data_IF_346071480943
#
_entry.id   IF_346071480943
#
_cell.length_a   1.000
_cell.length_b   1.000
_cell.length_c   1.000
_cell.angle_alpha   90.00
_cell.angle_beta   90.00
_cell.angle_gamma   90.00
#
_symmetry.space_group_name_H-M   'P 1'
#
loop_
_entity.id
_entity.type
_entity.pdbx_description
1 polymer ?
#
# COMPACT_ATOMS: atom_id res chain seq x y z
N UNK A 1 15.35 -10.49 -29.16
CA UNK A 1 15.13 -9.14 -28.23
C UNK A 1 15.37 -9.42 -26.72
N UNK A 2 16.20 -8.28 -26.06
CA UNK A 2 16.12 -8.31 -24.84
C UNK A 2 14.21 -7.46 -24.27
N UNK A 3 14.44 -8.21 -23.38
CA UNK A 3 12.90 -6.89 -22.85
C UNK A 3 13.72 -6.82 -21.29
N UNK A 4 12.99 -5.25 -21.38
CA UNK A 4 13.41 -4.50 -19.94
C UNK A 4 11.97 -4.09 -19.14
N UNK A 5 11.81 -4.23 -17.75
CA UNK A 5 11.19 -3.76 -17.61
C UNK A 5 11.28 -2.10 -16.81
N UNK A 6 10.30 -1.16 -17.34
CA UNK A 6 10.83 0.37 -17.69
C UNK A 6 10.78 1.03 -16.33
N UNK A 7 10.31 0.26 -15.29
CA UNK A 7 10.03 1.02 -13.99
C UNK A 7 11.11 0.48 -12.85
N UNK A 8 11.73 -0.99 -12.85
CA UNK A 8 12.67 -1.38 -12.17
C UNK A 8 13.82 -2.26 -12.96
N UNK A 9 13.57 -1.93 -13.77
CA UNK A 9 14.97 -1.92 -14.84
C UNK A 9 15.61 -3.50 -15.30
N UNK A 10 14.90 -4.43 -14.17
CA UNK A 10 15.21 -5.69 -14.32
C UNK A 10 14.91 -6.60 -15.58
N UNK A 11 15.65 -7.01 -16.45
CA UNK A 11 15.85 -7.94 -17.60
C UNK A 11 15.34 -9.36 -17.77
N UNK A 12 14.92 -9.50 -18.41
CA UNK A 12 14.25 -10.94 -19.17
C UNK A 12 15.51 -12.68 -18.98
N UNK A 13 16.36 -12.18 -19.53
CA UNK A 13 17.52 -12.95 -19.52
C UNK A 13 18.27 -12.61 -18.00
N UNK A 14 18.21 -11.75 -16.77
CA UNK A 14 18.58 -12.01 -15.49
C UNK A 14 18.03 -13.07 -14.80
N UNK A 15 18.06 -13.65 -13.65
CA UNK A 15 17.42 -14.70 -12.80
C UNK A 15 16.41 -14.04 -12.22
N UNK A 16 16.30 -13.01 -11.69
CA UNK A 16 15.20 -12.23 -11.25
C UNK A 16 14.06 -11.62 -12.08
N UNK A 17 14.53 -12.02 -13.57
CA UNK A 17 13.75 -11.78 -14.53
C UNK A 17 13.22 -12.64 -15.58
N UNK A 18 13.26 -13.98 -14.96
CA UNK A 18 13.13 -15.26 -15.53
C UNK A 18 11.39 -15.68 -15.70
N UNK A 19 11.30 -15.36 -14.48
CA UNK A 19 9.82 -16.00 -13.69
C UNK A 19 8.76 -14.88 -13.59
N UNK A 20 9.47 -13.65 -14.20
CA UNK A 20 8.66 -12.53 -15.23
C UNK A 20 7.95 -12.22 -16.17
N UNK A 21 6.32 -11.86 -16.18
CA UNK A 21 6.17 -11.58 -17.75
C UNK A 21 6.26 -10.18 -17.66
N UNK A 22 6.39 -9.54 -18.94
CA UNK A 22 6.48 -7.81 -19.42
C UNK A 22 4.82 -7.68 -20.01
N UNK A 23 4.98 -6.66 -19.95
CA UNK A 23 3.12 -6.22 -20.49
C UNK A 23 3.67 -4.83 -20.84
N UNK A 24 3.49 -4.54 -22.11
CA UNK A 24 3.24 -3.41 -23.06
C UNK A 24 1.92 -2.14 -22.48
N UNK A 25 2.18 -1.15 -22.20
CA UNK A 25 1.45 -0.49 -21.97
C UNK A 25 0.11 -0.04 -22.79
N UNK A 26 -0.78 -0.02 -22.31
CA UNK A 26 -2.07 -0.23 -22.74
C UNK A 26 -1.92 1.23 -24.32
N UNK A 27 -3.38 1.12 -25.09
CA UNK A 27 -3.20 1.67 -26.44
C UNK A 27 -4.26 2.54 -25.73
N UNK A 28 -5.36 2.25 -25.07
CA UNK A 28 -6.11 2.71 -24.80
C UNK A 28 -5.62 3.90 -23.71
N UNK A 29 -5.57 5.25 -24.42
CA UNK A 29 -5.04 6.75 -23.79
C UNK A 29 -5.55 7.08 -22.20
N UNK A 30 -6.76 6.49 -22.13
CA UNK A 30 -7.24 6.78 -20.63
C UNK A 30 -6.47 5.29 -19.26
N UNK A 31 -6.43 4.42 -19.85
CA UNK A 31 -5.81 3.58 -19.12
C UNK A 31 -4.44 3.77 -18.90
N UNK A 32 -4.12 3.84 -20.25
CA UNK A 32 -2.42 4.64 -20.20
C UNK A 32 -1.79 5.61 -19.39
N UNK A 33 -2.92 6.50 -18.99
CA UNK A 33 -2.80 7.11 -18.52
C UNK A 33 -2.88 7.17 -16.78
N UNK A 34 -3.96 6.09 -16.72
CA UNK A 34 -3.67 5.56 -14.94
C UNK A 34 -2.25 5.01 -14.90
N UNK A 35 -2.01 4.27 -15.61
CA UNK A 35 -0.78 3.58 -15.51
C UNK A 35 0.46 4.40 -15.41
N UNK A 36 0.64 5.58 -16.30
CA UNK A 36 2.08 6.27 -15.92
C UNK A 36 1.16 7.01 -14.52
N UNK A 37 0.53 7.29 -13.62
CA UNK A 37 0.06 7.63 -12.49
C UNK A 37 0.63 6.63 -11.40
N UNK A 38 -0.18 5.65 -11.45
CA UNK A 38 0.18 5.09 -10.72
C UNK A 38 1.96 4.39 -10.17
N UNK A 39 2.72 4.48 -11.61
CA UNK A 39 3.66 3.90 -11.49
C UNK A 39 4.90 5.18 -11.45
N UNK A 40 4.34 6.16 -11.63
CA UNK A 40 4.97 7.98 -11.17
C UNK A 40 5.74 8.40 -12.11
N UNK A 41 5.56 8.20 -13.33
CA UNK A 41 5.93 8.67 -14.52
C UNK A 41 5.04 10.50 -14.17
N UNK A 42 6.16 11.35 -14.86
CA UNK A 42 5.12 12.21 -15.13
C UNK A 42 4.58 12.26 -16.12
N UNK A 43 3.23 13.16 -16.16
CA UNK A 43 2.23 13.25 -17.47
C UNK A 43 2.92 13.49 -18.59
N UNK A 44 4.11 13.82 -19.24
CA UNK A 44 4.77 13.83 -20.14
C UNK A 44 5.87 13.44 -20.44
N UNK A 45 6.05 12.17 -19.57
CA UNK A 45 7.25 11.56 -19.92
C UNK A 45 6.61 10.23 -20.75
N UNK A 46 7.80 10.41 -21.89
CA UNK A 46 7.93 10.16 -23.31
C UNK A 46 8.41 8.13 -22.85
N UNK A 47 7.58 7.78 -22.58
CA UNK A 47 8.22 5.97 -23.07
C UNK A 47 7.92 5.91 -24.13
N UNK A 48 8.51 4.72 -24.47
CA UNK A 48 8.71 4.11 -25.86
C UNK A 48 7.67 3.54 -26.01
N UNK A 49 7.19 3.75 -27.66
CA UNK A 49 6.21 2.59 -27.53
C UNK A 49 6.31 0.83 -27.58
N UNK A 50 7.42 0.59 -27.01
CA UNK A 50 7.93 -0.77 -26.71
C UNK A 50 8.12 -0.68 -25.25
N UNK A 51 7.75 0.28 -24.16
CA UNK A 51 7.96 0.12 -23.02
C UNK A 51 7.17 -0.96 -22.38
N UNK A 52 7.71 -1.70 -21.57
CA UNK A 52 7.18 -2.43 -20.39
C UNK A 52 7.33 -2.36 -19.37
N UNK A 53 6.33 -2.77 -18.37
CA UNK A 53 6.17 -2.92 -16.98
C UNK A 53 6.07 -4.61 -16.88
N UNK A 54 7.00 -5.24 -15.76
CA UNK A 54 6.97 -6.37 -15.49
C UNK A 54 5.94 -6.56 -14.42
N UNK A 55 5.49 -8.23 -14.45
CA UNK A 55 4.46 -8.74 -13.86
C UNK A 55 4.32 -8.34 -12.14
N UNK A 56 5.38 -8.24 -11.25
CA UNK A 56 6.09 -7.63 -10.10
C UNK A 56 5.01 -6.21 -9.96
N UNK A 57 4.44 -5.49 -10.81
CA UNK A 57 3.80 -4.44 -10.63
C UNK A 57 2.22 -4.51 -10.32
N UNK A 58 2.08 -5.46 -10.88
CA UNK A 58 0.69 -5.98 -10.84
C UNK A 58 0.35 -7.13 -9.98
N UNK A 59 -1.20 -7.43 -9.37
CA UNK A 59 -1.59 -8.32 -8.46
C UNK A 59 -1.64 -9.53 -9.16
N UNK A 60 -1.20 -10.61 -8.18
CA UNK A 60 -0.94 -12.09 -9.45
C UNK A 60 -2.62 -12.37 -9.97
N UNK A 61 -3.56 -11.99 -9.09
CA UNK A 61 -4.83 -12.10 -9.31
C UNK A 61 -5.26 -11.63 -11.08
N UNK A 62 -4.55 -10.64 -11.58
CA UNK A 62 -4.57 -9.62 -12.63
C UNK A 62 -3.95 -10.59 -13.67
N UNK A 63 -2.86 -11.17 -13.31
CA UNK A 63 -2.04 -12.22 -14.30
C UNK A 63 -2.45 -13.42 -14.52
N UNK A 64 -3.54 -13.57 -16.10
CA UNK A 64 -4.24 -15.04 -16.72
C UNK A 64 -2.96 -15.83 -17.44
N UNK A 65 -2.71 -17.13 -16.82
CA UNK A 65 -2.17 -18.25 -17.37
C UNK A 65 -2.79 -18.70 -18.24
N UNK A 66 -2.71 -18.78 -19.90
CA UNK A 66 -3.22 -19.22 -20.76
C UNK A 66 -2.96 -20.95 -20.76
N UNK A 67 -3.41 -21.74 -21.17
CA UNK A 67 -3.43 -23.40 -21.49
C UNK A 67 -1.92 -23.86 -21.96
N UNK A 68 -1.57 -22.79 -22.89
CA UNK A 68 -0.27 -22.60 -23.71
C UNK A 68 0.93 -22.29 -22.69
N UNK A 69 0.88 -21.98 -21.74
CA UNK A 69 1.85 -21.06 -20.67
C UNK A 69 2.34 -19.40 -20.81
N UNK A 70 1.31 -18.85 -21.71
CA UNK A 70 1.67 -17.51 -21.91
C UNK A 70 0.81 -16.49 -21.33
N UNK A 71 1.75 -15.87 -20.36
CA UNK A 71 0.83 -14.84 -18.80
C UNK A 71 0.81 -13.67 -19.65
N UNK A 72 -0.67 -13.57 -19.31
CA UNK A 72 -1.01 -12.22 -19.68
C UNK A 72 -1.94 -12.09 -18.94
N UNK A 73 -2.03 -9.98 -19.13
CA UNK A 73 -2.42 -9.16 -18.43
C UNK A 73 -3.72 -9.07 -18.40
N UNK A 74 -4.68 -8.94 -17.04
CA UNK A 74 -6.45 -8.96 -17.83
C UNK A 74 -6.92 -7.76 -18.53
N UNK A 75 -8.04 -7.76 -19.07
CA UNK A 75 -8.32 -6.29 -19.46
C UNK A 75 -8.58 -5.76 -18.39
N UNK A 76 -8.60 -4.18 -18.46
CA UNK A 76 -8.22 -2.87 -17.38
C UNK A 76 -7.68 -2.91 -15.91
N UNK A 77 -6.79 -4.47 -15.90
CA UNK A 77 -5.94 -4.44 -14.87
C UNK A 77 -4.63 -3.36 -14.72
N UNK A 78 -4.20 -2.55 -13.87
CA UNK A 78 -3.73 -1.62 -13.39
C UNK A 78 -2.46 -1.86 -12.55
N UNK A 79 -1.32 -1.10 -12.69
CA UNK A 79 -0.25 -1.39 -11.57
C UNK A 79 -0.91 -1.11 -10.31
N UNK A 80 0.23 -1.73 -9.12
CA UNK A 80 -0.28 -1.29 -7.95
C UNK A 80 0.65 0.40 -8.08
N UNK A 81 -0.24 1.44 -7.25
CA UNK A 81 0.58 2.42 -6.99
C UNK A 81 1.56 2.05 -6.23
N UNK A 82 3.04 3.05 -7.17
CA UNK A 82 4.07 3.50 -6.45
C UNK A 82 3.87 4.53 -5.34
N UNK A 83 2.81 4.28 -4.13
CA UNK A 83 3.16 5.50 -3.17
C UNK A 83 4.63 5.38 -2.55
N UNK A 84 5.06 6.30 -2.21
CA UNK A 84 6.38 6.67 -1.55
C UNK A 84 6.34 5.53 0.19
N UNK A 85 5.04 5.78 0.69
CA UNK A 85 4.84 4.88 1.53
C UNK A 85 4.95 3.59 1.69
N UNK A 86 4.85 2.83 0.34
CA UNK A 86 4.45 1.55 0.51
C UNK A 86 5.88 0.82 -0.86
N UNK A 87 6.83 1.20 -0.72
CA UNK A 87 8.01 0.68 -1.65
C UNK A 87 9.03 0.10 0.19
N UNK A 88 8.54 -0.67 0.94
CA UNK A 88 9.12 -1.66 2.15
C UNK A 88 9.05 -2.62 1.68
N UNK A 89 10.47 -3.57 1.88
CA UNK A 89 10.64 -4.79 2.04
C UNK A 89 9.87 -5.38 2.61
N UNK A 90 9.46 -6.75 2.88
CA UNK A 90 8.29 -7.46 3.29
C UNK A 90 8.80 -7.26 4.63
N UNK A 91 9.43 -7.19 4.88
CA UNK A 91 9.96 -7.09 6.36
C UNK A 91 9.95 -5.90 7.31
N UNK A 92 9.31 -4.59 6.52
CA UNK A 92 9.23 -3.62 7.50
C UNK A 92 7.63 -3.51 7.40
N UNK A 93 6.81 -4.14 6.45
CA UNK A 93 5.44 -3.92 6.69
C UNK A 93 5.03 -4.34 8.33
N UNK A 94 5.64 -5.76 8.92
CA UNK A 94 5.52 -6.37 9.83
C UNK A 94 5.94 -4.91 10.84
N UNK A 95 6.98 -4.33 10.69
CA UNK A 95 7.40 -2.73 11.48
C UNK A 95 6.48 -1.97 11.70
N UNK A 96 5.90 -1.47 10.39
CA UNK A 96 4.92 -0.84 10.40
C UNK A 96 3.36 -0.86 11.05
N UNK A 97 2.97 -2.38 10.61
CA UNK A 97 1.99 -2.41 11.51
C UNK A 97 2.17 -2.33 13.17
N UNK A 98 3.20 -3.07 13.15
CA UNK A 98 3.64 -2.80 14.87
C UNK A 98 3.61 -1.46 15.33
N UNK A 99 4.24 -0.58 15.16
CA UNK A 99 4.01 1.21 14.84
C UNK A 99 2.53 1.44 15.42
N UNK A 100 1.59 1.43 14.39
CA UNK A 100 0.05 1.58 14.35
C UNK A 100 -0.52 0.48 15.39
N UNK A 101 -0.19 0.09 15.75
CA UNK A 101 -0.69 -1.16 16.96
C UNK A 101 0.01 0.02 18.41
N UNK A 102 1.26 0.00 18.39
CA UNK A 102 1.79 0.49 19.64
C UNK A 102 0.99 1.93 19.87
N UNK A 103 0.73 2.83 18.51
CA UNK A 103 0.72 4.22 18.81
C UNK A 103 -1.11 3.67 19.50
N UNK A 104 -1.86 3.27 18.91
CA UNK A 104 -3.33 2.96 18.91
C UNK A 104 -3.71 2.30 20.44
N UNK A 105 -2.29 1.77 20.89
CA UNK A 105 -2.60 0.74 22.37
C UNK A 105 -2.37 2.12 23.39
N UNK A 106 -1.63 3.14 23.18
CA UNK A 106 -1.01 4.31 24.17
C UNK A 106 -2.45 5.38 23.67
N UNK A 107 -3.13 5.46 22.65
CA UNK A 107 -4.18 6.24 23.23
C UNK A 107 -5.30 5.45 23.51
N UNK A 108 -5.52 4.43 23.65
CA UNK A 108 -6.73 3.81 24.18
C UNK A 108 -6.31 3.53 25.94
N UNK A 109 -4.95 3.40 26.57
CA UNK A 109 -4.80 3.20 27.38
C UNK A 109 -4.83 5.12 28.36
N UNK A 110 -4.39 6.20 27.35
CA UNK A 110 -4.68 7.01 27.83
C UNK A 110 -5.83 7.77 28.00
N UNK A 111 -6.74 7.23 27.15
CA UNK A 111 -8.50 7.48 27.68
C UNK A 111 -8.92 6.64 28.31
N UNK A 112 -8.32 5.25 28.67
CA UNK A 112 -8.58 4.67 29.76
C UNK A 112 -8.36 5.34 31.14
N UNK A 113 -6.89 6.04 31.50
CA UNK A 113 -6.68 6.79 32.58
C UNK A 113 -7.38 8.09 32.30
N UNK A 114 -7.80 8.54 31.59
CA UNK A 114 -8.63 10.31 31.57
C UNK A 114 -10.28 9.71 32.03
N UNK A 115 -11.11 8.72 31.97
CA UNK A 115 -11.63 8.25 32.39
C UNK A 115 -11.66 7.80 34.04
N UNK A 116 -10.50 7.32 34.34
CA UNK A 116 -10.46 6.64 35.73
C UNK A 116 -9.92 8.32 36.50
N UNK A 117 -9.64 8.84 36.22
CA UNK A 117 -9.28 10.12 37.04
C UNK A 117 -10.80 11.05 37.05
N UNK A 118 -11.74 10.95 35.97
CA UNK A 118 -12.69 12.06 35.91
C UNK A 118 -14.10 11.08 37.07
N UNK A 119 -13.36 9.77 36.97
CA UNK A 119 -14.75 8.84 37.79
C UNK A 119 -14.03 9.42 39.11
N UNK A 120 -13.12 9.29 40.02
CA UNK A 120 -12.85 9.65 41.19
C UNK A 120 -12.65 11.19 41.05
N UNK A 121 -12.39 11.57 40.49
CA UNK A 121 -12.90 13.26 40.60
C UNK A 121 -14.52 13.65 40.75
N UNK A 122 -15.02 12.97 40.55
CA UNK A 122 -16.59 12.67 40.55
C UNK A 122 -17.47 12.29 42.08
N UNK A 123 -16.36 11.16 42.11
CA UNK A 123 -16.57 10.61 43.55
C UNK A 123 -16.78 11.22 44.31
N UNK A 124 -15.50 12.30 44.45
CA UNK A 124 -14.52 13.07 45.19
C UNK A 124 -16.21 14.28 45.68
N UNK A 125 -16.32 14.57 44.37
CA UNK A 125 -17.44 16.00 44.68
C UNK A 125 -18.60 15.52 45.34
N UNK A 126 -19.35 13.77 45.02
CA UNK A 126 -20.19 13.73 45.41
C UNK A 126 -20.19 13.20 47.32
N UNK A 127 -19.13 12.69 47.26
CA UNK A 127 -18.73 13.51 48.78
C UNK A 127 -18.86 14.09 49.78
N UNK A 128 -18.30 15.22 49.06
CA UNK A 128 -18.37 16.33 49.20
C UNK A 128 -19.48 17.13 49.33
N UNK A 129 -20.44 16.84 48.75
CA UNK A 129 -22.15 17.53 48.67
C UNK A 129 -22.60 16.82 50.27
N UNK A 130 -22.23 15.36 50.31
CA UNK A 130 -23.36 15.03 51.50
C UNK A 130 -22.27 14.90 53.15
N UNK A 131 -21.30 15.75 52.81
CA UNK A 131 -21.04 16.81 54.35
C UNK A 131 -21.22 17.70 54.60
N UNK A 132 -21.70 18.05 53.51
CA UNK A 132 -22.13 19.73 53.69
C UNK A 132 -23.67 19.64 54.05
N UNK A 133 -24.41 19.11 54.35
CA UNK A 133 -26.15 18.51 54.49
C UNK A 133 -26.05 18.15 55.51
N UNK A 134 -24.96 17.26 56.45
CA UNK A 134 -25.04 16.80 57.63
C UNK A 134 -24.25 18.17 58.52
N UNK A 135 -23.59 19.38 58.48
CA UNK A 135 -23.19 20.26 59.29
C UNK A 135 -24.12 21.32 59.62
#
# INVERSE_FOLDING_TARGET
MVRQCCVCKILDYKEEGQHLSFHVFPVDLVQRNIWLSLLAFEANHKLSKQAEACSNHFQQSDIECSSSGIRRLRKGAVPLAKHSLFSFPENVRYVCILLLFQHIAISVVLIQLVKTLTLQMLGNLHSCELFIVYL
#
